data_IF_539994123108
#
_entry.id   IF_539994123108
#
_cell.length_a   1.000
_cell.length_b   1.000
_cell.length_c   1.000
_cell.angle_alpha   90.00
_cell.angle_beta   90.00
_cell.angle_gamma   90.00
#
_symmetry.space_group_name_H-M   'P 1'
#
loop_
_entity.id
_entity.type
_entity.pdbx_description
1 polymer ?
#
# COMPACT_ATOMS: atom_id res chain seq x y z
N UNK A 1 8.38 21.66 9.73
CA UNK A 1 8.76 20.72 10.75
C UNK A 1 9.59 19.22 10.39
N UNK A 2 8.50 19.22 8.89
CA UNK A 2 9.69 17.39 8.73
C UNK A 2 10.66 17.81 8.03
N UNK A 3 11.30 18.71 7.50
CA UNK A 3 12.91 18.95 7.11
C UNK A 3 13.52 19.18 8.43
N UNK A 4 13.23 19.54 9.66
CA UNK A 4 13.82 19.81 11.03
C UNK A 4 13.93 18.06 11.60
N UNK A 5 13.32 17.76 11.38
CA UNK A 5 13.30 16.28 11.84
C UNK A 5 14.37 15.17 10.39
N UNK A 6 14.16 15.71 9.38
CA UNK A 6 15.10 15.08 8.43
C UNK A 6 16.45 15.50 8.82
N UNK A 7 16.86 16.64 9.02
CA UNK A 7 18.08 16.87 9.19
C UNK A 7 18.51 16.37 10.47
N UNK A 8 17.83 16.33 11.46
CA UNK A 8 18.11 15.42 12.87
C UNK A 8 18.59 13.73 12.72
N UNK A 9 18.04 13.45 11.49
CA UNK A 9 18.06 12.16 11.13
C UNK A 9 19.30 11.76 10.30
N UNK A 10 19.73 12.96 9.48
CA UNK A 10 20.95 12.80 9.11
C UNK A 10 21.73 13.24 9.92
N UNK A 11 21.78 13.79 10.94
CA UNK A 11 22.66 13.99 11.82
C UNK A 11 23.10 13.35 12.87
N UNK A 12 21.93 12.65 13.59
CA UNK A 12 22.12 11.50 14.71
C UNK A 12 21.86 9.99 14.21
N UNK A 13 21.14 9.53 12.64
CA UNK A 13 21.26 8.44 12.68
C UNK A 13 19.75 7.81 12.92
N UNK A 14 19.07 8.81 13.95
CA UNK A 14 18.07 8.31 14.55
C UNK A 14 16.74 9.00 14.41
N UNK A 15 15.42 8.50 14.17
CA UNK A 15 14.11 8.91 13.90
C UNK A 15 13.45 9.25 14.99
N UNK A 16 13.67 10.42 15.91
CA UNK A 16 12.36 10.39 17.01
C UNK A 16 11.39 10.15 16.80
N UNK A 17 10.84 10.19 15.22
CA UNK A 17 9.17 10.09 15.27
C UNK A 17 9.18 8.22 15.89
N UNK A 18 10.15 7.80 15.68
CA UNK A 18 9.60 6.31 15.86
C UNK A 18 9.98 5.65 17.08
N UNK A 19 10.74 6.26 18.10
CA UNK A 19 11.11 6.02 19.62
C UNK A 19 9.71 6.22 20.10
N UNK A 20 9.10 7.23 20.14
CA UNK A 20 7.75 7.16 21.60
C UNK A 20 7.53 5.93 21.58
N UNK A 21 7.99 5.27 22.13
CA UNK A 21 7.08 3.69 22.61
C UNK A 21 6.00 3.55 23.29
N UNK A 22 5.15 5.01 23.82
CA UNK A 22 4.33 4.94 24.72
C UNK A 22 2.54 4.52 23.87
N UNK A 23 2.67 4.30 22.43
CA UNK A 23 1.67 3.50 21.94
C UNK A 23 2.42 2.48 20.62
N UNK A 24 1.68 1.27 20.31
CA UNK A 24 2.26 0.52 19.83
C UNK A 24 1.34 1.10 18.35
N UNK A 25 -0.09 1.89 18.83
CA UNK A 25 -0.70 1.62 17.25
C UNK A 25 -0.29 3.79 17.11
N UNK A 26 -0.18 4.12 16.03
CA UNK A 26 -0.14 5.80 16.06
C UNK A 26 -1.04 6.23 16.10
N UNK A 27 -1.31 7.70 16.40
CA UNK A 27 -2.52 8.06 16.25
C UNK A 27 -2.65 9.10 14.89
N UNK A 28 -3.47 10.16 14.33
CA UNK A 28 -3.87 10.27 13.10
C UNK A 28 -2.98 11.30 12.81
N UNK A 29 -2.19 12.20 13.86
CA UNK A 29 -0.92 12.91 13.55
C UNK A 29 0.37 12.28 13.44
N UNK A 30 0.21 11.30 14.60
CA UNK A 30 1.54 10.59 14.14
C UNK A 30 1.72 10.00 12.58
N UNK A 31 0.32 9.35 11.88
CA UNK A 31 0.79 8.83 10.43
C UNK A 31 0.69 10.09 9.64
N UNK A 32 -0.29 11.02 10.17
CA UNK A 32 0.04 12.21 8.88
C UNK A 32 1.61 12.72 8.27
N UNK A 33 2.33 12.85 9.89
CA UNK A 33 3.47 13.23 9.96
C UNK A 33 4.29 12.07 9.04
N UNK A 34 4.41 10.66 8.95
CA UNK A 34 5.04 9.58 8.70
C UNK A 34 5.02 10.31 7.11
N UNK A 35 3.42 10.15 6.96
CA UNK A 35 3.35 10.15 5.27
C UNK A 35 3.90 11.70 4.95
N UNK A 36 4.13 12.56 5.34
CA UNK A 36 4.83 14.10 5.48
C UNK A 36 5.91 13.98 4.70
N UNK A 37 7.17 13.29 6.09
CA UNK A 37 8.21 12.31 5.98
C UNK A 37 8.46 12.11 4.75
N UNK A 38 7.68 10.61 4.29
CA UNK A 38 7.55 9.85 3.01
C UNK A 38 7.78 11.04 1.95
N UNK A 39 6.65 11.72 2.19
CA UNK A 39 6.73 12.70 0.83
C UNK A 39 8.33 13.69 0.47
N UNK A 40 8.36 13.78 1.35
CA UNK A 40 9.77 14.61 1.98
C UNK A 40 10.90 14.38 1.44
N UNK A 41 10.68 12.79 1.43
CA UNK A 41 12.00 11.77 1.27
C UNK A 41 12.10 11.43 -0.56
N UNK A 42 10.75 11.35 -0.95
CA UNK A 42 10.85 11.33 -2.27
C UNK A 42 11.12 12.57 -3.06
N UNK A 43 10.91 13.82 -2.52
CA UNK A 43 10.75 14.83 -2.92
C UNK A 43 12.70 15.58 -3.41
N UNK A 44 13.46 14.52 -1.87
CA UNK A 44 14.80 15.14 -1.95
C UNK A 44 15.62 13.97 -2.61
N UNK A 45 14.88 12.82 -3.05
CA UNK A 45 15.41 11.61 -3.61
C UNK A 45 16.37 10.45 -2.59
N UNK A 46 15.71 10.62 -1.74
CA UNK A 46 16.62 10.12 -0.44
C UNK A 46 15.56 8.86 -0.41
N UNK A 47 16.08 7.67 -0.95
CA UNK A 47 15.42 6.21 -0.78
C UNK A 47 15.62 5.69 0.53
N UNK A 48 16.86 6.01 1.40
CA UNK A 48 17.11 5.51 2.65
C UNK A 48 16.08 6.14 3.33
N UNK A 49 15.58 7.12 3.53
CA UNK A 49 15.04 8.01 4.34
C UNK A 49 13.45 7.17 3.95
N UNK A 50 13.29 7.52 3.02
CA UNK A 50 12.12 7.15 2.01
C UNK A 50 11.18 5.48 2.55
N UNK A 51 12.21 4.69 2.47
CA UNK A 51 12.02 3.38 3.01
C UNK A 51 12.40 2.97 4.46
N UNK A 52 12.93 3.94 4.63
CA UNK A 52 12.91 3.85 6.78
C UNK A 52 11.46 4.35 7.11
N UNK A 53 10.83 5.44 6.48
CA UNK A 53 9.47 6.12 6.84
C UNK A 53 8.74 5.03 6.60
N UNK A 54 8.92 4.53 5.29
CA UNK A 54 7.57 3.33 5.26
C UNK A 54 7.77 2.11 5.87
N UNK A 55 8.87 1.63 6.56
CA UNK A 55 9.01 0.48 7.28
C UNK A 55 8.34 0.76 8.83
N UNK A 56 8.95 2.62 9.63
CA UNK A 56 7.84 3.15 10.48
C UNK A 56 6.35 3.34 10.03
N UNK A 57 5.92 3.46 9.33
CA UNK A 57 4.45 3.38 9.14
C UNK A 57 3.85 2.23 9.27
N UNK A 58 4.96 1.42 8.46
CA UNK A 58 4.36 -0.37 8.64
C UNK A 58 3.92 -0.72 10.16
N UNK A 59 5.56 -0.41 10.97
CA UNK A 59 5.57 -0.81 11.78
C UNK A 59 4.38 0.02 12.78
N UNK A 60 4.20 1.15 12.55
CA UNK A 60 2.99 1.62 13.49
C UNK A 60 1.50 0.86 13.25
N UNK A 61 1.55 0.20 12.09
CA UNK A 61 -0.06 -0.69 12.22
C UNK A 61 0.05 -1.91 12.63
N UNK A 62 1.56 -2.45 12.95
CA UNK A 62 1.43 -4.01 13.47
C UNK A 62 1.55 -3.41 15.21
N UNK A 63 0.41 -3.04 15.78
CA UNK A 63 0.26 -2.47 17.30
C UNK A 63 0.29 -4.26 17.86
N UNK A 64 0.48 -4.22 19.10
CA UNK A 64 0.63 -5.44 20.24
C UNK A 64 0.30 -6.62 19.10
N UNK A 65 0.38 -7.17 18.28
CA UNK A 65 0.63 -8.31 17.59
C UNK A 65 -0.46 -8.63 16.61
N UNK A 66 -1.28 -7.72 16.30
CA UNK A 66 -2.12 -7.35 14.89
C UNK A 66 -1.78 -6.45 14.50
N UNK A 67 -2.15 -6.24 12.82
CA UNK A 67 -2.78 -5.16 11.82
C UNK A 67 -3.42 -4.55 12.18
N UNK A 68 -3.25 -3.55 12.18
CA UNK A 68 -4.72 -2.42 12.71
C UNK A 68 -4.29 -1.27 11.58
N UNK A 69 -4.90 -1.39 10.29
CA UNK A 69 -5.19 -0.66 9.48
C UNK A 69 -5.91 0.64 10.00
N UNK A 70 -5.28 2.11 9.46
CA UNK A 70 -6.14 3.42 9.58
C UNK A 70 -7.66 3.11 8.89
N UNK A 71 -8.67 3.68 10.04
CA UNK A 71 -9.44 3.63 9.45
C UNK A 71 -9.95 4.98 8.51
N UNK A 72 -11.37 4.84 7.70
CA UNK A 72 -12.10 5.77 6.73
C UNK A 72 -11.23 7.33 7.05
N UNK A 73 -12.00 7.65 8.13
CA UNK A 73 -11.57 8.68 8.85
C UNK A 73 -10.28 9.35 8.89
N UNK A 74 -9.41 8.47 9.61
CA UNK A 74 -7.84 8.83 9.24
C UNK A 74 -7.56 8.99 7.40
N UNK A 75 -8.18 8.06 7.03
CA UNK A 75 -7.51 8.16 5.16
C UNK A 75 -7.54 9.85 5.07
N UNK A 76 -8.99 9.69 5.23
CA UNK A 76 -9.24 11.00 4.52
C UNK A 76 -9.04 12.47 5.02
N UNK A 77 -8.08 12.11 6.54
CA UNK A 77 -7.69 13.59 7.27
C UNK A 77 -6.10 13.64 6.72
N UNK A 78 -5.38 12.42 6.40
CA UNK A 78 -3.87 12.39 6.02
C UNK A 78 -4.21 12.54 4.25
N UNK A 79 -5.28 12.10 3.69
CA UNK A 79 -5.23 12.79 2.32
C UNK A 79 -5.49 14.14 2.26
N UNK A 80 -6.79 14.84 2.92
CA UNK A 80 -6.89 16.18 2.52
C UNK A 80 -5.77 16.97 3.26
N UNK A 81 -5.22 17.02 4.53
CA UNK A 81 -3.95 17.72 5.28
C UNK A 81 -2.41 17.57 4.16
N UNK A 82 -2.49 17.09 3.35
CA UNK A 82 -1.47 16.84 2.03
C UNK A 82 -2.22 17.69 1.01
N UNK A 83 -1.82 19.01 1.11
CA UNK A 83 -2.57 19.98 0.08
C UNK A 83 -1.95 20.34 -1.03
N UNK A 84 -0.38 20.07 -1.19
CA UNK A 84 0.31 19.78 -2.40
C UNK A 84 -0.23 18.55 -3.26
N UNK A 85 -0.53 18.64 -4.79
CA UNK A 85 -1.09 17.42 -5.42
C UNK A 85 0.02 16.15 -5.48
N UNK A 86 1.18 16.32 -5.36
CA UNK A 86 2.62 15.69 -5.47
C UNK A 86 2.29 14.63 -4.35
N UNK A 87 2.43 15.33 -3.25
CA UNK A 87 2.46 14.83 -1.59
C UNK A 87 0.60 14.05 -1.46
N UNK A 88 0.26 14.68 -1.63
CA UNK A 88 -0.98 13.35 -1.69
C UNK A 88 -1.37 12.78 -2.73
N UNK A 89 -0.62 12.49 -3.85
CA UNK A 89 -0.51 11.27 -4.60
C UNK A 89 0.54 10.17 -3.88
N UNK A 90 1.04 10.60 -3.34
CA UNK A 90 2.30 9.65 -2.74
C UNK A 90 1.38 9.68 -1.37
N UNK A 91 0.84 10.29 -0.64
CA UNK A 91 0.09 9.80 0.61
C UNK A 91 -1.04 8.85 0.48
N UNK A 92 -1.70 8.67 -0.85
CA UNK A 92 -2.54 8.19 -1.36
C UNK A 92 -1.74 6.82 -1.90
N UNK A 93 -0.79 6.50 -2.24
CA UNK A 93 -0.16 5.39 -2.77
C UNK A 93 0.09 4.48 -1.73
N UNK A 94 1.25 5.58 -0.31
CA UNK A 94 1.53 4.43 0.56
C UNK A 94 0.41 3.53 1.60
N UNK A 95 -0.41 4.42 1.71
CA UNK A 95 -1.76 3.95 2.25
C UNK A 95 -2.29 3.05 1.57
N UNK A 96 -2.70 2.91 0.43
CA UNK A 96 -3.27 2.24 -0.05
C UNK A 96 -2.36 0.69 -0.59
N UNK A 97 -1.36 0.96 -0.37
CA UNK A 97 -0.08 -0.34 -0.27
C UNK A 97 -0.19 -1.17 0.89
N UNK A 98 -0.55 -0.25 1.88
CA UNK A 98 -0.69 -0.95 2.78
C UNK A 98 -1.82 -1.62 2.73
N UNK A 99 -2.92 -0.93 3.24
CA UNK A 99 -4.48 -1.88 2.20
C UNK A 99 -3.85 -3.23 1.80
N UNK A 100 -3.43 -2.95 0.82
CA UNK A 100 -3.53 -3.72 -0.46
C UNK A 100 -2.64 -5.65 0.05
N UNK A 101 -1.31 -5.17 0.91
CA UNK A 101 -0.53 -6.38 1.53
C UNK A 101 -1.32 -6.61 2.78
N UNK A 102 -2.16 -5.91 3.41
CA UNK A 102 -2.51 -6.91 4.62
C UNK A 102 -4.10 -6.67 4.69
N UNK A 103 -5.36 -5.97 4.11
CA UNK A 103 -6.56 -5.92 4.24
C UNK A 103 -7.15 -7.21 4.61
N UNK A 104 -7.72 -7.49 5.53
CA UNK A 104 -8.72 -8.68 5.31
C UNK A 104 -10.60 -8.21 4.17
N UNK A 105 -10.94 -9.07 3.88
CA UNK A 105 -12.26 -8.99 3.89
C UNK A 105 -13.26 -8.05 4.52
N UNK A 106 -12.85 -7.91 5.91
CA UNK A 106 -13.92 -7.24 7.02
C UNK A 106 -13.15 -5.71 6.66
N UNK A 107 -12.17 -5.90 6.35
CA UNK A 107 -11.55 -4.31 6.96
C UNK A 107 -11.93 -3.52 5.31
N UNK A 108 -11.86 -4.45 4.47
CA UNK A 108 -12.51 -3.52 3.05
C UNK A 108 -14.02 -3.17 2.86
N UNK A 109 -14.52 -4.26 3.66
CA UNK A 109 -16.47 -4.12 4.24
C UNK A 109 -16.45 -2.87 5.15
N UNK A 110 -15.20 -3.26 6.20
CA UNK A 110 -15.49 -1.86 6.75
C UNK A 110 -15.25 -0.62 6.44
N UNK A 111 -14.03 -0.40 5.59
CA UNK A 111 -14.37 0.75 4.52
C UNK A 111 -15.19 1.60 3.37
N UNK A 112 -15.94 0.25 3.03
CA UNK A 112 -17.12 0.78 2.26
C UNK A 112 -18.49 1.15 2.98
N UNK A 113 -18.54 1.25 4.50
CA UNK A 113 -19.46 1.66 5.14
C UNK A 113 -19.05 2.97 5.44
N UNK A 114 -18.00 3.24 5.34
CA UNK A 114 -17.29 4.49 5.28
C UNK A 114 -17.57 5.29 4.10
N UNK A 115 -17.60 6.79 4.08
CA UNK A 115 -16.64 7.75 2.92
C UNK A 115 -15.60 8.12 3.02
N UNK A 116 -15.01 7.16 1.89
CA UNK A 116 -13.60 7.53 1.93
C UNK A 116 -13.16 7.59 0.71
N UNK A 117 -12.46 8.72 0.19
CA UNK A 117 -12.27 9.53 -1.24
C UNK A 117 -11.72 8.98 -2.43
N UNK A 118 -12.48 8.74 -3.57
CA UNK A 118 -12.74 7.91 -4.69
C UNK A 118 -11.13 7.21 -4.68
N UNK A 119 -10.06 8.33 -4.87
CA UNK A 119 -8.60 8.93 -5.71
C UNK A 119 -7.85 7.51 -4.19
N UNK A 120 -8.83 6.86 -3.20
CA UNK A 120 -7.96 6.25 -2.89
C UNK A 120 -8.03 4.46 -2.98
N UNK A 121 -9.30 4.55 -3.52
CA UNK A 121 -10.30 3.33 -3.97
C UNK A 121 -9.32 2.61 -5.22
N UNK A 122 -9.01 4.03 -6.57
CA UNK A 122 -8.31 3.69 -7.44
C UNK A 122 -7.03 3.17 -7.07
N UNK A 123 -6.05 3.85 -6.32
CA UNK A 123 -5.10 3.08 -6.15
C UNK A 123 -5.06 2.48 -5.16
N UNK A 124 -6.05 1.68 -4.39
CA UNK A 124 -5.89 0.48 -3.89
C UNK A 124 -6.41 -0.79 -5.16
N UNK A 125 -7.22 -0.44 -5.99
CA UNK A 125 -7.93 -1.19 -6.57
C UNK A 125 -6.04 -1.76 -7.56
N UNK A 126 -5.58 -0.76 -8.09
CA UNK A 126 -4.67 -0.84 -8.84
C UNK A 126 -3.43 -1.85 -7.95
N UNK A 127 -3.19 -1.06 -6.64
CA UNK A 127 -1.41 -1.59 -6.09
C UNK A 127 -2.47 -3.52 -5.67
N UNK A 128 -3.64 -4.27 -5.23
CA UNK A 128 -4.34 -5.05 -5.28
C UNK A 128 -4.07 -5.87 -6.86
N UNK A 129 -4.25 -5.30 -7.85
CA UNK A 129 -3.83 -5.55 -9.35
C UNK A 129 -2.38 -5.85 -9.53
N UNK A 130 -1.64 -5.05 -9.10
CA UNK A 130 -0.21 -5.35 -8.71
C UNK A 130 0.39 -6.13 -8.05
N UNK A 131 0.22 -6.42 -6.81
CA UNK A 131 0.14 -7.53 -5.91
C UNK A 131 -0.43 -8.52 -6.42
N UNK A 132 -1.81 -9.22 -6.97
CA UNK A 132 -2.03 -10.12 -7.80
C UNK A 132 -1.50 -10.87 -8.89
N UNK A 133 -0.92 -9.57 -9.92
CA UNK A 133 -0.15 -9.97 -10.81
C UNK A 133 0.95 -10.51 -10.96
N UNK A 134 1.56 -11.07 -9.66
CA UNK A 134 2.72 -12.15 -9.16
C UNK A 134 2.25 -13.21 -8.86
N UNK A 135 1.78 -14.29 -9.50
CA UNK A 135 1.72 -15.37 -9.34
C UNK A 135 3.79 -15.93 -9.34
N UNK A 136 4.10 -16.21 -8.17
CA UNK A 136 5.33 -16.86 -7.87
C UNK A 136 5.02 -18.48 -7.77
N UNK A 137 3.95 -18.60 -8.88
CA UNK A 137 3.85 -20.45 -8.75
C UNK A 137 5.10 -21.10 -9.25
N UNK A 138 6.12 -21.84 -8.22
CA UNK A 138 6.64 -22.65 -8.43
C UNK A 138 5.72 -23.77 -9.01
N UNK A 139 5.55 -24.37 -10.33
CA UNK A 139 4.56 -25.22 -10.66
C UNK A 139 5.06 -26.73 -10.15
N UNK A 140 4.28 -27.61 -8.95
CA UNK A 140 4.21 -28.19 -8.52
C UNK A 140 3.35 -28.45 -7.38
N UNK A 141 2.40 -28.76 -7.56
CA UNK A 141 1.30 -29.14 -6.34
C UNK A 141 0.31 -28.66 -6.67
N UNK A 142 -0.72 -29.23 -7.50
CA UNK A 142 -2.08 -29.28 -7.70
C UNK A 142 -3.18 -28.07 -7.90
N UNK A 143 -3.15 -27.68 -8.28
CA UNK A 143 -4.40 -26.67 -9.17
C UNK A 143 -4.26 -26.98 -10.74
N UNK A 144 -5.66 -27.57 -10.97
CA UNK A 144 -5.98 -27.13 -12.46
C UNK A 144 -6.98 -25.91 -12.60
N UNK A 145 -6.14 -25.60 -13.67
CA UNK A 145 -6.69 -24.03 -14.53
C UNK A 145 -7.41 -24.11 -15.29
N UNK A 146 -8.71 -23.55 -14.69
CA UNK A 146 -10.35 -23.86 -14.62
C UNK A 146 -10.54 -23.45 -16.01
N UNK A 147 -9.80 -22.68 -17.28
CA UNK A 147 -9.99 -21.73 -18.17
C UNK A 147 -9.88 -22.46 -19.76
N UNK A 148 -9.01 -24.09 -19.51
CA UNK A 148 -8.45 -24.72 -20.75
C UNK A 148 -8.45 -26.37 -20.77
N UNK A 149 -8.84 -27.11 -21.29
CA UNK A 149 -8.93 -28.28 -21.12
C UNK A 149 -7.47 -28.49 -21.93
N UNK A 150 -6.25 -28.65 -21.21
CA UNK A 150 -4.91 -28.87 -22.37
C UNK A 150 -4.82 -30.39 -21.49
N UNK A 151 -4.02 -31.14 -22.75
CA UNK A 151 -3.76 -32.58 -22.45
C UNK A 151 -2.52 -32.54 -21.91
N UNK A 152 -1.90 -33.31 -21.18
CA UNK A 152 -1.02 -33.20 -20.20
C UNK A 152 0.46 -32.85 -20.54
N UNK A 153 0.94 -32.80 -21.58
CA UNK A 153 1.96 -32.23 -22.10
C UNK A 153 2.15 -31.02 -22.49
N UNK A 154 1.02 -30.09 -22.81
CA UNK A 154 0.70 -28.88 -23.23
C UNK A 154 1.01 -27.62 -22.78
N UNK A 155 2.37 -27.06 -22.84
CA UNK A 155 2.69 -26.10 -22.40
C UNK A 155 1.64 -24.39 -22.94
N UNK A 156 1.22 -24.11 -21.75
CA UNK A 156 0.15 -22.92 -21.84
C UNK A 156 0.61 -21.79 -22.34
N UNK A 157 1.11 -21.56 -23.96
CA UNK A 157 2.07 -20.09 -24.32
C UNK A 157 0.87 -18.96 -24.07
N UNK A 158 0.31 -18.32 -23.45
CA UNK A 158 -0.49 -17.32 -23.81
C UNK A 158 0.66 -16.14 -24.15
N UNK A 159 0.77 -16.27 -25.67
CA UNK A 159 1.88 -14.98 -26.25
C UNK A 159 0.74 -14.55 -27.20
N UNK A 160 -0.30 -15.10 -27.14
CA UNK A 160 -1.32 -14.27 -28.80
C UNK A 160 -2.54 -14.26 -27.77
N UNK A 161 -2.87 -12.69 -27.87
CA UNK A 161 -4.15 -12.06 -28.14
C UNK A 161 -5.01 -12.91 -28.92
N UNK A 162 -6.20 -13.84 -28.46
CA UNK A 162 -7.22 -14.38 -29.38
C UNK A 162 -7.77 -14.00 -30.16
N UNK A 163 -6.97 -14.03 -31.53
CA UNK A 163 -7.96 -13.36 -32.75
C UNK A 163 -8.96 -14.59 -33.20
N UNK A 164 -10.19 -14.59 -32.88
CA UNK A 164 -11.38 -14.12 -33.00
C UNK A 164 -12.55 -14.48 -32.34
N UNK A 165 -12.94 -12.93 -32.47
CA UNK A 165 -14.67 -12.92 -31.86
C UNK A 165 -15.13 -14.22 -32.60
N UNK A 166 -15.92 -15.05 -32.57
CA UNK A 166 -17.28 -15.42 -32.53
C UNK A 166 -18.38 -15.45 -31.61
N UNK A 167 -19.53 -14.28 -32.94
CA UNK A 167 -20.67 -14.06 -32.61
C UNK A 167 -21.49 -15.00 -32.58
N UNK A 168 -22.43 -15.20 -31.67
CA UNK A 168 -23.48 -16.36 -31.29
C UNK A 168 -24.42 -15.30 -31.81
N UNK A 169 -25.32 -16.38 -32.77
CA UNK A 169 -26.79 -16.04 -33.46
C UNK A 169 -27.60 -16.51 -32.32
#
# INVERSE_FOLDING_TARGET
>A
MCFNIYVNWLYTGVLCVIYTDTKPIADTAEYCLLVQMHSLGIFLEDEIFTSLISEAFLAKMRGAGSIELPEWACINAIIELNTAPVSKIHAVKLIAEAYAKHASRRDLEGLLKGTVLESFWQEVALQMGECRARPRAKIGGDDVCRFHEHESDEECEVEFVSKKRRRIE
#
